data_IF_239448585457
#
_entry.id   IF_239448585457
#
_cell.length_a   1.000
_cell.length_b   1.000
_cell.length_c   1.000
_cell.angle_alpha   90.00
_cell.angle_beta   90.00
_cell.angle_gamma   90.00
#
_symmetry.space_group_name_H-M   'P 1'
#
loop_
_entity.id
_entity.type
_entity.pdbx_description
1 polymer ?
#
# COMPACT_ATOMS: atom_id res chain seq x y z
N UNK A 1 -18.88 -86.53 9.18
CA UNK A 1 -19.52 -86.92 10.44
C UNK A 1 -18.87 -85.95 11.25
N UNK A 2 -19.75 -85.05 12.29
CA UNK A 2 -19.50 -83.77 12.60
C UNK A 2 -18.64 -82.74 12.65
N UNK A 3 -19.55 -81.59 12.23
CA UNK A 3 -19.74 -79.92 13.10
C UNK A 3 -18.10 -79.69 13.18
N UNK A 4 -18.23 -78.23 13.72
CA UNK A 4 -19.25 -77.35 13.52
C UNK A 4 -18.25 -75.88 13.45
N UNK A 5 -18.73 -74.81 12.79
CA UNK A 5 -17.90 -73.41 12.95
C UNK A 5 -17.36 -72.78 14.27
N UNK A 6 -16.38 -72.25 13.15
CA UNK A 6 -16.06 -70.68 13.82
C UNK A 6 -15.70 -69.64 13.24
N UNK A 7 -15.93 -68.73 12.81
CA UNK A 7 -16.00 -67.79 12.09
C UNK A 7 -14.74 -66.34 12.66
N UNK A 8 -13.61 -65.95 12.50
CA UNK A 8 -13.04 -64.81 12.99
C UNK A 8 -12.45 -64.71 11.45
N UNK A 9 -12.66 -63.24 11.00
CA UNK A 9 -11.84 -62.69 10.15
C UNK A 9 -11.06 -61.57 10.71
N UNK A 10 -9.88 -62.23 10.45
CA UNK A 10 -8.71 -60.85 11.12
C UNK A 10 -7.66 -60.82 9.11
N UNK A 11 -7.76 -59.18 9.11
CA UNK A 11 -7.08 -59.11 8.11
C UNK A 11 -5.67 -58.65 8.38
N UNK A 12 -4.62 -59.31 7.71
CA UNK A 12 -3.29 -59.33 8.15
C UNK A 12 -2.66 -58.27 6.40
N UNK A 13 -1.79 -57.63 7.12
CA UNK A 13 -1.04 -56.71 6.38
C UNK A 13 0.09 -56.91 5.56
N UNK A 14 0.15 -57.01 4.10
CA UNK A 14 1.33 -56.80 3.64
C UNK A 14 2.39 -55.71 3.36
N UNK A 15 3.56 -55.73 4.27
CA UNK A 15 4.15 -54.69 4.14
C UNK A 15 5.29 -55.08 2.84
N UNK A 16 5.06 -53.90 1.82
CA UNK A 16 5.95 -53.80 0.93
C UNK A 16 7.00 -52.47 1.25
N UNK A 17 7.86 -53.08 1.63
CA UNK A 17 9.55 -52.19 1.78
C UNK A 17 9.70 -52.06 -0.19
N UNK A 18 9.52 -50.85 -0.63
CA UNK A 18 10.45 -50.44 -1.12
C UNK A 18 11.25 -49.77 -1.22
N UNK A 19 12.34 -49.64 -1.70
CA UNK A 19 13.68 -48.84 -1.12
C UNK A 19 13.72 -48.54 -2.71
N UNK A 20 13.68 -46.84 -2.60
CA UNK A 20 14.38 -46.51 -3.99
C UNK A 20 15.21 -45.43 -3.74
N UNK A 21 16.31 -44.51 -4.49
CA UNK A 21 17.84 -43.96 -3.83
C UNK A 21 17.27 -42.13 -4.37
N UNK A 22 18.16 -41.70 -3.01
CA UNK A 22 17.75 -40.45 -2.98
C UNK A 22 18.49 -39.37 -3.96
N UNK A 23 17.58 -38.70 -4.94
CA UNK A 23 17.48 -38.15 -6.41
C UNK A 23 17.57 -36.44 -5.66
N UNK A 24 18.41 -35.70 -5.25
CA UNK A 24 18.30 -34.37 -5.16
C UNK A 24 17.79 -33.79 -6.56
N UNK A 25 17.17 -32.80 -7.25
CA UNK A 25 17.05 -32.01 -7.61
C UNK A 25 15.35 -31.30 -8.02
N UNK A 26 14.89 -31.09 -6.90
CA UNK A 26 13.18 -30.15 -7.46
C UNK A 26 13.87 -28.88 -7.56
N UNK A 27 14.67 -28.45 -8.76
CA UNK A 27 14.06 -27.13 -8.98
C UNK A 27 13.14 -27.07 -9.54
N UNK A 28 12.09 -26.03 -8.89
CA UNK A 28 10.87 -25.44 -8.54
C UNK A 28 11.15 -24.64 -10.09
N UNK A 29 11.18 -24.71 -11.35
CA UNK A 29 10.72 -23.92 -12.26
C UNK A 29 9.43 -23.12 -12.40
N UNK A 30 9.21 -22.30 -11.24
CA UNK A 30 8.19 -21.26 -11.63
C UNK A 30 7.91 -20.85 -13.16
N UNK A 31 7.12 -21.17 -14.07
CA UNK A 31 7.08 -20.36 -14.85
C UNK A 31 5.95 -19.96 -14.93
N UNK A 32 5.81 -18.44 -15.74
CA UNK A 32 4.58 -17.85 -15.10
C UNK A 32 3.74 -18.40 -16.37
N UNK A 33 3.07 -19.00 -15.72
CA UNK A 33 1.31 -19.82 -16.61
C UNK A 33 0.74 -18.69 -15.66
N UNK A 34 -0.13 -17.59 -16.91
CA UNK A 34 -1.06 -16.98 -16.38
C UNK A 34 -2.73 -17.60 -15.88
N UNK A 35 -2.84 -17.90 -14.75
CA UNK A 35 -3.94 -18.36 -14.11
C UNK A 35 -5.06 -17.53 -13.74
N UNK A 36 -6.09 -17.57 -14.87
CA UNK A 36 -7.36 -17.00 -14.74
C UNK A 36 -7.95 -17.55 -13.51
N UNK A 37 -7.56 -16.68 -12.24
CA UNK A 37 -8.33 -16.69 -11.35
C UNK A 37 -8.83 -15.41 -10.81
N UNK A 38 -10.53 -15.33 -10.91
CA UNK A 38 -11.04 -14.21 -10.53
C UNK A 38 -11.09 -14.09 -9.28
N UNK A 39 -10.06 -14.83 -8.48
CA UNK A 39 -9.61 -14.78 -7.00
C UNK A 39 -8.23 -14.39 -6.56
N UNK A 40 -7.42 -13.95 -7.38
CA UNK A 40 -6.09 -13.33 -6.68
C UNK A 40 -6.61 -12.21 -6.44
N UNK A 41 -6.82 -11.51 -5.49
CA UNK A 41 -6.56 -10.46 -4.68
C UNK A 41 -4.94 -9.72 -5.31
N UNK A 42 -5.17 -8.80 -5.71
CA UNK A 42 -3.83 -8.00 -6.33
C UNK A 42 -3.74 -7.43 -4.59
N UNK A 43 -2.55 -7.60 -4.10
CA UNK A 43 -1.28 -7.11 -2.88
C UNK A 43 -2.77 -5.35 -2.66
N UNK A 44 -2.96 -5.53 -1.36
CA UNK A 44 -3.89 -3.95 -1.22
C UNK A 44 -2.78 -3.04 -1.13
N UNK A 45 -1.58 -3.04 -1.32
CA UNK A 45 -0.79 -2.18 -1.24
C UNK A 45 -0.14 -1.80 -2.89
N UNK A 46 -1.27 -2.05 -3.82
CA UNK A 46 -0.35 -1.47 -5.10
C UNK A 46 -1.50 -0.13 -5.72
N UNK A 47 -0.48 0.88 -5.95
CA UNK A 47 -1.27 2.05 -5.85
C UNK A 47 -1.66 1.94 -7.74
N UNK A 48 -1.71 1.39 -8.43
CA UNK A 48 -1.59 1.36 -9.86
C UNK A 48 -3.02 0.68 -10.28
N UNK A 49 -3.21 0.07 -9.36
CA UNK A 49 -4.58 -0.46 -8.94
C UNK A 49 -6.38 0.68 -8.94
N UNK A 50 -5.46 1.21 -8.07
CA UNK A 50 -6.90 2.52 -7.94
C UNK A 50 -6.72 3.54 -8.57
N UNK A 51 -7.45 4.19 -9.01
CA UNK A 51 -7.56 6.18 -9.57
C UNK A 51 -8.60 6.48 -8.37
N UNK A 52 -8.34 7.68 -8.19
CA UNK A 52 -9.20 8.72 -7.10
C UNK A 52 -9.72 9.80 -7.99
N UNK A 53 -11.33 10.02 -8.38
CA UNK A 53 -11.74 10.62 -8.70
C UNK A 53 -11.98 12.14 -7.71
N UNK A 54 -12.07 11.74 -6.41
CA UNK A 54 -12.34 12.87 -5.17
C UNK A 54 -11.98 12.07 -3.65
N UNK A 55 -11.92 12.41 -2.99
CA UNK A 55 -11.38 11.93 -1.71
C UNK A 55 -9.91 12.41 -0.84
N UNK A 56 -9.14 11.27 0.11
CA UNK A 56 -8.33 10.87 0.24
C UNK A 56 -7.76 9.60 -0.63
N UNK A 57 -6.63 10.01 -1.08
CA UNK A 57 -5.60 8.97 -1.45
C UNK A 57 -5.73 8.29 -0.16
N UNK A 58 -5.73 6.69 -0.61
CA UNK A 58 -5.53 5.51 -0.05
C UNK A 58 -3.89 5.00 0.08
N UNK A 59 -3.56 4.17 1.12
CA UNK A 59 -2.39 3.43 1.24
C UNK A 59 -2.91 1.99 1.06
N UNK A 60 -3.95 1.87 1.25
CA UNK A 60 -4.45 0.05 0.83
C UNK A 60 -6.25 -0.19 1.01
N UNK A 61 -6.07 -1.03 -0.36
CA UNK A 61 -7.91 -1.05 -0.12
C UNK A 61 -7.78 -2.75 0.33
N UNK A 62 -9.14 -2.93 0.91
CA UNK A 62 -9.81 -4.44 1.38
C UNK A 62 -11.04 -3.83 0.93
N UNK A 63 -11.39 -5.08 -0.26
CA UNK A 63 -12.90 -5.42 -1.14
C UNK A 63 -13.90 -5.76 0.67
N UNK A 64 -14.83 -5.05 -0.16
CA UNK A 64 -16.34 -5.60 1.49
C UNK A 64 -17.09 -6.08 0.14
N UNK A 65 -17.49 -5.88 -0.89
CA UNK A 65 -18.43 -6.42 -1.70
C UNK A 65 -18.28 -5.57 -2.82
N UNK A 66 -18.96 -6.13 -3.67
CA UNK A 66 -18.79 -5.45 -5.80
C UNK A 66 -20.82 -6.10 -6.06
N UNK A 67 -20.76 -5.09 -6.50
CA UNK A 67 -21.83 -5.30 -7.23
C UNK A 67 -22.26 -4.95 -8.54
N UNK A 68 -23.00 -5.34 -9.79
CA UNK A 68 -23.16 -5.51 -11.01
C UNK A 68 -21.20 -6.43 -11.88
N UNK A 69 -20.82 -6.81 -12.97
CA UNK A 69 -20.33 -6.92 -13.64
C UNK A 69 -19.71 -5.88 -14.48
N UNK A 70 -18.23 -6.04 -14.47
CA UNK A 70 -17.24 -4.71 -15.54
C UNK A 70 -17.77 -5.23 -16.60
N UNK A 71 -18.09 -4.34 -17.40
CA UNK A 71 -17.70 -4.53 -18.84
C UNK A 71 -16.53 -4.93 -19.42
N UNK A 72 -16.92 -5.83 -20.54
CA UNK A 72 -15.77 -6.47 -21.25
C UNK A 72 -14.62 -5.85 -22.11
N UNK A 73 -13.41 -5.14 -20.80
CA UNK A 73 -12.32 -4.10 -21.54
C UNK A 73 -11.43 -4.57 -22.00
N UNK A 74 -11.49 -4.90 -23.35
CA UNK A 74 -9.86 -5.68 -24.57
C UNK A 74 -8.98 -4.94 -24.89
N UNK A 75 -8.92 -3.34 -25.26
CA UNK A 75 -8.25 -2.55 -25.39
C UNK A 75 -8.36 -1.38 -24.59
N UNK A 76 -6.90 -1.11 -24.67
CA UNK A 76 -6.49 0.65 -23.80
C UNK A 76 -7.58 1.37 -24.50
N UNK A 77 -8.36 1.80 -25.45
CA UNK A 77 -9.06 2.54 -25.93
C UNK A 77 -10.07 2.25 -25.19
N UNK A 78 -10.88 1.05 -25.01
CA UNK A 78 -12.08 0.66 -23.88
C UNK A 78 -11.92 1.45 -22.56
N UNK A 79 -10.46 0.87 -21.97
CA UNK A 79 -10.71 1.85 -20.78
C UNK A 79 -10.49 2.76 -20.38
N UNK A 80 -9.51 3.36 -21.39
CA UNK A 80 -9.70 4.83 -21.22
C UNK A 80 -11.56 5.41 -21.56
N UNK A 81 -11.79 4.89 -22.29
CA UNK A 81 -12.72 5.26 -22.66
C UNK A 81 -14.29 5.48 -21.29
N UNK A 82 -14.06 4.02 -20.80
CA UNK A 82 -14.79 3.65 -19.28
C UNK A 82 -14.36 4.43 -18.22
N UNK A 83 -13.48 4.73 -18.21
CA UNK A 83 -12.36 5.43 -17.58
C UNK A 83 -13.22 6.76 -17.40
N UNK A 84 -13.58 7.37 -18.47
CA UNK A 84 -13.40 8.64 -19.02
C UNK A 84 -15.12 8.67 -18.54
N UNK A 85 -15.97 7.89 -18.58
CA UNK A 85 -17.29 7.33 -18.28
C UNK A 85 -17.45 7.07 -16.73
N UNK A 86 -16.42 6.82 -16.15
CA UNK A 86 -16.57 6.87 -14.61
C UNK A 86 -16.43 7.52 -14.22
N UNK A 87 -15.80 8.47 -14.36
CA UNK A 87 -15.62 10.04 -13.97
C UNK A 87 -16.16 11.04 -14.34
N UNK A 88 -17.20 10.94 -15.37
CA UNK A 88 -18.33 11.64 -15.46
C UNK A 88 -19.31 11.59 -14.68
N UNK A 89 -19.97 9.87 -14.58
CA UNK A 89 -20.39 9.26 -13.66
C UNK A 89 -20.53 9.97 -11.86
N UNK A 90 -18.81 10.27 -11.51
CA UNK A 90 -18.55 10.63 -10.64
C UNK A 90 -18.35 12.23 -10.07
N UNK A 91 -18.59 13.02 -11.54
CA UNK A 91 -19.02 14.05 -11.19
C UNK A 91 -20.53 14.68 -11.12
N UNK A 92 -21.52 13.83 -11.39
CA UNK A 92 -22.99 14.04 -11.39
C UNK A 92 -23.17 13.72 -9.71
N UNK A 93 -22.83 12.72 -9.23
CA UNK A 93 -22.84 12.31 -7.93
C UNK A 93 -22.52 13.22 -6.68
N UNK A 94 -21.12 14.18 -7.31
CA UNK A 94 -19.96 14.35 -6.43
C UNK A 94 -20.42 15.44 -5.26
N UNK A 95 -21.54 16.19 -5.07
CA UNK A 95 -22.14 17.19 -4.35
C UNK A 95 -22.80 16.61 -3.44
N UNK A 96 -23.54 15.38 -3.57
CA UNK A 96 -24.68 14.51 -2.45
C UNK A 96 -23.65 13.65 -1.95
N UNK A 97 -22.56 12.84 -2.75
CA UNK A 97 -21.59 12.21 -1.95
C UNK A 97 -21.47 12.64 -0.97
N UNK A 98 -20.23 14.11 -1.21
CA UNK A 98 -19.86 14.70 -0.42
C UNK A 98 -20.62 15.62 0.79
N UNK A 99 -21.51 15.94 0.37
CA UNK A 99 -22.17 16.41 1.41
C UNK A 99 -23.08 15.54 2.53
N UNK A 100 -23.39 14.42 2.25
CA UNK A 100 -24.07 13.50 2.96
C UNK A 100 -23.28 12.16 3.06
N UNK A 101 -22.63 11.78 2.33
CA UNK A 101 -22.07 10.23 2.78
C UNK A 101 -20.13 10.15 2.85
N UNK A 102 -19.52 11.74 2.55
CA UNK A 102 -18.07 11.80 2.75
C UNK A 102 -18.23 12.09 3.85
N UNK A 103 -16.63 12.12 4.78
CA UNK A 103 -15.97 12.77 6.30
C UNK A 103 -16.63 14.74 5.61
N UNK A 104 -16.76 15.12 6.51
CA UNK A 104 -16.94 14.92 8.00
C UNK A 104 -18.44 13.95 8.22
N UNK A 105 -19.41 14.15 7.14
CA UNK A 105 -20.75 14.28 7.44
C UNK A 105 -21.24 12.58 7.50
N UNK A 106 -20.47 11.44 6.85
CA UNK A 106 -20.46 10.36 6.90
C UNK A 106 -19.23 9.37 7.10
N UNK A 107 -19.16 7.76 6.14
CA UNK A 107 -17.85 7.35 7.00
C UNK A 107 -17.29 6.99 4.87
N UNK A 108 -17.74 7.68 4.31
CA UNK A 108 -17.30 7.46 2.38
C UNK A 108 -15.67 8.57 2.82
N UNK A 109 -14.20 7.92 2.17
CA UNK A 109 -13.28 8.63 2.43
C UNK A 109 -12.87 8.97 1.10
N UNK A 110 -13.00 8.12 0.13
CA UNK A 110 -12.90 8.19 -1.55
C UNK A 110 -13.59 7.73 -2.48
N UNK A 111 -13.54 8.74 -3.38
CA UNK A 111 -14.68 7.65 -4.85
C UNK A 111 -13.61 7.59 -5.65
N UNK A 112 -13.64 6.74 -6.84
CA UNK A 112 -12.52 6.98 -7.99
C UNK A 112 -13.00 5.66 -8.46
N UNK A 113 -12.02 4.53 -9.27
CA UNK A 113 -12.31 3.50 -10.09
C UNK A 113 -10.86 2.11 -9.69
N UNK A 114 -11.01 1.10 -9.86
CA UNK A 114 -10.43 0.10 -9.87
C UNK A 114 -9.36 -0.08 -10.99
N UNK A 115 -8.39 -0.96 -11.44
CA UNK A 115 -8.32 -1.55 -12.69
C UNK A 115 -8.87 -2.64 -13.56
N UNK A 116 -10.21 -2.87 -12.54
CA UNK A 116 -11.08 -4.24 -12.66
C UNK A 116 -12.36 -3.36 -13.72
N UNK A 117 -12.47 -1.56 -13.48
CA UNK A 117 -13.59 -0.65 -13.83
C UNK A 117 -14.40 -0.85 -13.35
N UNK A 118 -14.31 -0.64 -12.10
CA UNK A 118 -15.38 -0.63 -11.18
C UNK A 118 -15.65 0.39 -10.77
N UNK A 119 -16.82 1.08 -10.64
CA UNK A 119 -16.77 2.17 -9.74
C UNK A 119 -16.34 1.92 -8.26
N UNK A 120 -15.35 2.98 -7.34
CA UNK A 120 -14.82 2.63 -6.35
C UNK A 120 -15.66 3.59 -5.56
N UNK A 121 -16.04 2.81 -4.28
CA UNK A 121 -16.35 4.20 -2.90
C UNK A 121 -15.59 3.28 -1.65
N UNK A 122 -14.22 3.95 -1.04
CA UNK A 122 -13.65 3.68 0.15
C UNK A 122 -14.69 4.59 1.06
N UNK A 123 -14.76 3.38 2.18
CA UNK A 123 -14.89 3.94 3.57
C UNK A 123 -13.61 3.94 4.22
N UNK A 124 -13.58 5.17 5.65
CA UNK A 124 -13.18 4.31 6.74
C UNK A 124 -13.38 3.38 7.37
N UNK A 125 -12.17 2.41 7.34
CA UNK A 125 -12.22 0.83 8.75
C UNK A 125 -12.92 1.31 9.70
N UNK A 126 -14.22 0.58 9.65
CA UNK A 126 -15.31 0.83 10.36
C UNK A 126 -16.59 0.10 10.77
N UNK A 127 -17.93 0.16 11.10
CA UNK A 127 -18.87 -0.82 10.96
C UNK A 127 -19.39 0.23 10.24
N UNK A 128 -19.48 -0.42 8.47
CA UNK A 128 -20.39 0.14 7.49
C UNK A 128 -20.95 -0.92 7.56
N UNK A 129 -22.49 -0.77 7.21
CA UNK A 129 -23.56 -1.80 7.37
C UNK A 129 -23.91 -1.93 5.51
N UNK A 130 -24.55 -2.89 5.71
CA UNK A 130 -25.34 -3.00 4.33
C UNK A 130 -26.30 -1.82 3.27
N UNK A 131 -26.85 -1.71 4.42
CA UNK A 131 -28.11 -0.57 4.31
C UNK A 131 -27.03 1.09 3.77
N UNK A 132 -26.52 1.27 4.58
CA UNK A 132 -25.66 2.79 3.89
C UNK A 132 -24.77 2.23 2.33
N UNK A 133 -23.99 0.47 2.20
CA UNK A 133 -23.88 0.25 0.88
C UNK A 133 -25.26 0.52 -0.21
N UNK A 134 -26.57 -0.02 -0.10
CA UNK A 134 -27.23 -0.34 -0.63
C UNK A 134 -27.72 1.22 -1.06
N UNK A 135 -27.80 2.06 -0.29
CA UNK A 135 -28.17 3.44 -0.24
C UNK A 135 -27.84 3.98 -1.30
N UNK A 136 -25.94 4.02 -0.90
CA UNK A 136 -24.84 4.55 -1.81
C UNK A 136 -25.18 3.87 -3.64
N UNK A 137 -25.73 2.65 -3.32
CA UNK A 137 -25.47 1.78 -4.83
C UNK A 137 -26.52 1.77 -5.53
N UNK A 138 -27.61 2.51 -4.73
CA UNK A 138 -28.79 3.12 -4.86
C UNK A 138 -28.74 4.48 -5.96
N UNK A 139 -28.35 5.35 -5.35
CA UNK A 139 -27.96 6.96 -5.92
C UNK A 139 -26.82 6.65 -7.21
N UNK A 140 -25.98 5.61 -6.95
CA UNK A 140 -24.86 5.70 -7.90
C UNK A 140 -25.52 5.27 -9.51
N UNK A 141 -26.16 4.09 -9.30
CA UNK A 141 -27.61 3.07 -10.38
C UNK A 141 -28.19 4.21 -10.66
N UNK A 142 -28.72 4.77 -10.07
CA UNK A 142 -29.91 5.87 -10.68
C UNK A 142 -29.05 6.95 -11.37
N UNK A 143 -28.42 7.74 -10.90
CA UNK A 143 -27.07 8.33 -11.99
C UNK A 143 -26.53 7.86 -12.95
N UNK A 144 -26.08 6.35 -13.20
CA UNK A 144 -25.46 5.96 -14.06
C UNK A 144 -27.02 5.44 -15.50
N UNK A 145 -27.75 5.19 -14.64
CA UNK A 145 -29.08 4.82 -15.45
C UNK A 145 -29.73 6.17 -16.55
N UNK A 146 -29.20 7.39 -15.62
CA UNK A 146 -29.65 8.39 -17.09
C UNK A 146 -28.53 9.05 -17.51
N UNK A 147 -27.54 8.35 -17.05
CA UNK A 147 -26.45 8.46 -18.64
C UNK A 147 -26.69 7.36 -19.63
N UNK A 148 -27.55 6.47 -19.64
CA UNK A 148 -27.57 4.94 -20.18
C UNK A 148 -27.02 3.95 -19.97
N UNK A 149 -26.03 4.06 -18.42
CA UNK A 149 -25.49 2.61 -17.98
C UNK A 149 -26.56 1.77 -17.50
N UNK A 150 -26.65 0.69 -17.74
CA UNK A 150 -26.92 -0.49 -16.73
C UNK A 150 -26.70 -1.28 -15.97
N UNK A 151 -26.82 -1.69 -14.76
CA UNK A 151 -25.72 -2.32 -14.24
C UNK A 151 -24.55 -2.27 -13.81
N UNK A 152 -24.40 -0.77 -13.39
CA UNK A 152 -23.19 0.13 -13.16
C UNK A 152 -22.25 -0.70 -11.88
N UNK A 153 -20.88 -1.73 -12.63
CA UNK A 153 -20.03 -2.09 -11.35
C UNK A 153 -19.96 -1.28 -10.29
N UNK A 154 -19.93 -1.62 -9.49
CA UNK A 154 -19.40 -1.16 -7.70
C UNK A 154 -18.60 -1.77 -7.24
N UNK A 155 -17.86 -1.74 -6.42
CA UNK A 155 -16.98 -2.09 -5.61
C UNK A 155 -16.79 -1.17 -4.44
N UNK A 156 -17.45 -1.65 -3.29
CA UNK A 156 -16.98 -1.29 -1.90
C UNK A 156 -16.31 -1.62 -1.25
N UNK A 157 -15.13 -0.88 -0.66
CA UNK A 157 -14.00 -0.92 0.52
C UNK A 157 -13.71 -0.15 1.49
N UNK A 158 -12.81 -0.93 2.43
CA UNK A 158 -12.35 -0.42 3.30
C UNK A 158 -10.56 0.47 2.64
N UNK A 159 -10.56 1.35 2.59
CA UNK A 159 -9.29 2.53 2.47
C UNK A 159 -8.46 2.30 4.03
N UNK A 160 -7.08 2.25 3.70
CA UNK A 160 -6.06 2.64 4.76
C UNK A 160 -5.64 3.98 4.51
N UNK A 161 -5.97 5.06 5.72
CA UNK A 161 -5.79 6.53 4.80
C UNK A 161 -4.57 7.05 6.26
N UNK A 162 -3.72 7.86 5.75
CA UNK A 162 -3.14 8.87 6.49
C UNK A 162 -3.95 9.15 7.55
N UNK A 163 -3.64 9.43 9.34
CA UNK A 163 -4.51 9.88 10.15
C UNK A 163 -4.68 11.36 10.23
N UNK A 164 -3.71 11.93 9.04
CA UNK A 164 -3.95 13.40 8.96
C UNK A 164 -3.67 13.89 7.87
N UNK A 165 -4.76 15.23 7.48
CA UNK A 165 -4.55 16.32 6.44
C UNK A 165 -4.14 17.70 6.63
N UNK A 166 -3.75 18.42 5.79
CA UNK A 166 -2.65 20.01 6.42
C UNK A 166 -4.53 20.69 5.25
N UNK A 167 -4.83 20.97 6.30
CA UNK A 167 -6.65 22.08 5.66
C UNK A 167 -5.21 23.26 5.40
N UNK A 168 -5.60 23.71 4.05
CA UNK A 168 -4.72 25.00 3.80
C UNK A 168 -5.88 26.54 4.23
N UNK A 169 -6.99 26.11 4.14
CA UNK A 169 -7.89 27.41 4.04
C UNK A 169 -7.78 27.62 5.37
N UNK A 170 -7.65 26.90 6.75
CA UNK A 170 -7.61 27.00 8.20
C UNK A 170 -6.08 27.07 8.39
N UNK A 171 -4.71 26.74 7.81
CA UNK A 171 -3.43 26.58 8.19
C UNK A 171 -3.64 25.69 9.32
N UNK A 172 -4.25 24.87 9.52
CA UNK A 172 -4.10 23.45 10.16
C UNK A 172 -3.67 22.16 10.08
N UNK A 173 -3.45 21.40 10.56
CA UNK A 173 -3.22 20.03 10.57
C UNK A 173 -4.43 19.46 11.03
N UNK A 174 -5.40 18.26 9.94
CA UNK A 174 -6.42 17.85 11.00
C UNK A 174 -6.61 16.30 10.98
N UNK A 175 -6.82 15.67 12.26
CA UNK A 175 -6.67 14.16 12.84
C UNK A 175 -7.92 13.73 12.48
N UNK A 176 -7.34 12.44 11.35
CA UNK A 176 -9.03 11.46 11.13
C UNK A 176 -9.36 10.77 12.04
N UNK A 177 -10.04 11.18 13.06
CA UNK A 177 -10.75 10.43 14.43
C UNK A 177 -10.98 11.38 15.39
N UNK A 178 -10.75 12.38 15.51
CA UNK A 178 -11.18 14.02 16.26
C UNK A 178 -12.91 13.41 16.00
N UNK A 179 -13.36 13.64 17.36
CA UNK A 179 -14.39 13.94 16.86
C UNK A 179 -15.54 15.22 16.28
N UNK A 180 -16.49 14.60 14.98
CA UNK A 180 -16.60 16.42 14.10
C UNK A 180 -17.50 16.95 14.38
N UNK A 181 -18.19 16.44 15.92
CA UNK A 181 -19.33 17.10 16.80
C UNK A 181 -18.72 18.72 17.37
N UNK A 182 -17.43 18.84 17.09
CA UNK A 182 -16.74 20.03 18.11
C UNK A 182 -16.35 20.77 16.32
N UNK A 183 -16.33 20.68 14.93
CA UNK A 183 -16.08 21.45 13.87
C UNK A 183 -16.80 22.59 14.04
N UNK A 184 -15.86 23.45 13.44
CA UNK A 184 -16.80 24.68 13.54
C UNK A 184 -17.61 24.67 12.01
N UNK A 185 -18.70 25.40 11.57
CA UNK A 185 -19.12 25.38 10.16
C UNK A 185 -18.24 25.53 9.15
N UNK A 186 -16.88 26.80 9.55
CA UNK A 186 -16.10 26.85 8.41
C UNK A 186 -14.62 25.60 8.19
N UNK A 187 -14.92 24.37 9.40
CA UNK A 187 -13.93 23.59 9.65
C UNK A 187 -14.67 22.61 8.07
N UNK A 188 -16.09 22.30 8.57
CA UNK A 188 -17.09 21.07 8.13
C UNK A 188 -16.77 22.14 6.32
N UNK A 189 -17.15 23.01 5.94
CA UNK A 189 -16.92 23.71 4.95
C UNK A 189 -15.35 23.44 3.94
N UNK A 190 -14.35 23.74 5.43
CA UNK A 190 -12.56 23.74 4.11
C UNK A 190 -12.72 22.01 3.90
N UNK A 191 -13.14 21.27 5.09
CA UNK A 191 -13.32 19.74 4.63
C UNK A 191 -13.59 19.12 3.27
N UNK A 192 -15.29 19.69 3.46
CA UNK A 192 -15.82 19.22 2.03
C UNK A 192 -15.00 19.82 0.78
N UNK A 193 -14.63 20.99 0.46
CA UNK A 193 -13.83 21.47 -0.29
C UNK A 193 -12.66 20.42 -0.32
N UNK A 194 -11.85 20.14 0.30
CA UNK A 194 -10.70 19.14 0.77
C UNK A 194 -11.37 17.95 0.04
N UNK A 195 -12.70 17.55 0.46
CA UNK A 195 -13.04 15.84 -0.17
C UNK A 195 -13.55 16.31 -1.75
N UNK A 196 -14.00 17.29 -2.33
CA UNK A 196 -13.90 17.61 -3.28
C UNK A 196 -13.10 17.45 -4.31
N UNK A 197 -11.83 17.80 -3.98
CA UNK A 197 -10.65 17.97 -4.83
C UNK A 197 -10.42 16.37 -5.34
N UNK A 198 -9.63 16.45 -6.91
CA UNK A 198 -9.16 15.54 -7.21
C UNK A 198 -7.94 15.36 -6.27
N UNK A 199 -7.70 14.27 -6.15
CA UNK A 199 -7.03 13.71 -5.08
C UNK A 199 -5.54 13.31 -6.00
N UNK A 200 -4.64 13.90 -5.35
CA UNK A 200 -3.02 13.84 -5.74
C UNK A 200 -2.77 12.50 -5.44
N UNK A 201 -2.59 11.92 -6.40
CA UNK A 201 -1.78 10.55 -6.20
C UNK A 201 -0.26 10.63 -6.14
N UNK A 202 0.55 9.80 -4.93
CA UNK A 202 1.81 9.09 -5.55
C UNK A 202 2.41 9.71 -6.92
N UNK A 203 3.19 10.47 -6.90
CA UNK A 203 4.26 10.69 -8.17
C UNK A 203 4.99 9.39 -8.79
N UNK A 204 4.89 8.15 -7.73
CA UNK A 204 5.86 7.51 -7.83
C UNK A 204 5.16 6.12 -8.93
N UNK A 205 5.71 5.56 -9.17
CA UNK A 205 5.21 4.11 -10.39
C UNK A 205 5.39 2.91 -9.76
N UNK A 206 4.35 2.32 -9.17
CA UNK A 206 4.52 0.68 -8.75
C UNK A 206 5.91 0.08 -9.47
N UNK A 207 6.56 -0.57 -9.01
CA UNK A 207 7.37 -1.50 -9.48
C UNK A 207 7.41 -3.00 -9.05
N UNK A 208 6.96 -3.21 -8.07
CA UNK A 208 6.19 -4.63 -7.70
C UNK A 208 5.47 -4.25 -6.02
N UNK A 209 3.77 -4.63 -5.69
CA UNK A 209 3.65 -4.65 -4.36
C UNK A 209 3.49 -6.26 -3.97
N UNK A 210 4.12 -6.43 -2.79
CA UNK A 210 3.43 -7.67 -1.65
C UNK A 210 3.48 -7.53 -0.51
N UNK A 211 2.58 -8.84 -0.17
CA UNK A 211 1.84 -8.79 1.01
C UNK A 211 0.33 -8.14 1.54
N UNK A 212 0.05 -8.20 2.30
CA UNK A 212 -1.13 -7.47 2.64
C UNK A 212 -1.27 -6.49 3.51
N UNK A 213 -1.67 -4.91 3.95
CA UNK A 213 -1.73 -4.22 5.34
C UNK A 213 -2.99 -5.12 6.11
N UNK A 214 -3.11 -5.41 7.04
CA UNK A 214 -3.64 -5.84 7.67
C UNK A 214 -5.28 -4.74 7.97
N UNK A 215 -6.31 -5.27 8.26
CA UNK A 215 -7.47 -4.28 8.48
C UNK A 215 -7.01 -3.64 10.05
N UNK A 216 -6.63 -3.00 10.31
CA UNK A 216 -6.18 -1.97 11.38
C UNK A 216 -7.71 -0.97 11.85
N UNK A 217 -7.95 -1.82 12.95
CA UNK A 217 -9.70 -1.21 13.62
C UNK A 217 -9.31 0.20 14.36
N UNK A 218 -8.46 0.39 14.62
CA UNK A 218 -8.16 1.61 15.37
C UNK A 218 -6.68 2.34 15.58
N UNK A 219 -6.66 2.95 16.57
CA UNK A 219 -4.99 4.00 16.29
C UNK A 219 -4.40 2.71 16.94
N UNK A 220 -4.70 1.97 17.95
CA UNK A 220 -3.70 1.15 18.80
C UNK A 220 -3.53 -0.15 18.21
N UNK A 221 -4.45 -0.57 17.26
CA UNK A 221 -3.85 -1.79 16.10
C UNK A 221 -2.67 -1.07 15.57
N UNK A 222 -2.96 0.17 14.80
CA UNK A 222 -2.36 0.76 13.95
C UNK A 222 -0.85 0.69 14.69
N UNK A 223 -0.64 1.49 15.69
CA UNK A 223 0.67 1.89 16.12
C UNK A 223 1.35 0.32 16.60
N UNK A 224 0.50 -0.32 17.36
CA UNK A 224 0.98 -2.06 17.21
C UNK A 224 1.47 -2.53 15.83
N UNK A 225 1.27 -3.13 14.52
CA UNK A 225 1.12 -2.74 13.52
C UNK A 225 2.37 -1.94 13.21
N UNK A 226 2.29 -0.67 13.10
CA UNK A 226 3.23 0.21 12.62
C UNK A 226 4.99 0.06 13.61
N UNK A 227 4.79 -0.40 15.03
CA UNK A 227 5.95 -0.92 15.61
C UNK A 227 6.51 -2.68 15.21
N UNK A 228 5.17 -2.88 14.83
CA UNK A 228 5.50 -4.39 14.06
C UNK A 228 7.55 -4.71 12.90
N UNK A 229 6.42 -3.57 11.83
CA UNK A 229 7.04 -3.29 10.78
C UNK A 229 8.55 -2.34 11.12
N UNK A 230 8.30 -1.84 12.53
CA UNK A 230 9.90 -0.76 12.51
C UNK A 230 11.01 -2.00 12.66
N UNK A 231 10.55 -2.92 13.77
CA UNK A 231 11.40 -4.36 14.16
C UNK A 231 12.12 -5.14 12.64
N UNK A 232 10.75 -5.46 11.88
CA UNK A 232 11.18 -5.76 10.69
C UNK A 232 12.23 -5.08 9.83
N UNK A 233 12.07 -3.35 9.78
CA UNK A 233 12.98 -2.74 9.27
C UNK A 233 14.54 -2.68 9.85
N UNK A 234 14.19 -2.50 11.01
CA UNK A 234 15.41 -2.76 11.70
C UNK A 234 16.62 -3.70 11.56
N UNK A 235 15.72 -4.60 11.24
CA UNK A 235 16.24 -6.17 11.41
C UNK A 235 16.64 -6.31 9.77
N UNK A 236 16.78 -5.62 8.88
CA UNK A 236 16.55 -5.51 7.95
C UNK A 236 17.79 -4.75 6.94
N UNK A 237 17.92 -3.61 7.58
CA UNK A 237 18.66 -2.34 7.51
C UNK A 237 19.83 -2.62 7.14
N UNK A 238 20.60 -3.34 8.05
CA UNK A 238 21.64 -3.86 7.15
C UNK A 238 21.95 -4.66 6.29
N UNK A 239 21.40 -5.55 5.81
CA UNK A 239 20.81 -5.93 4.40
C UNK A 239 20.66 -5.47 3.17
N UNK A 240 19.52 -4.11 3.53
CA UNK A 240 19.43 -3.77 2.58
C UNK A 240 20.33 -2.48 1.91
N UNK A 241 21.59 -1.55 2.92
CA UNK A 241 22.65 -1.09 2.71
C UNK A 241 23.66 -1.30 2.21
N UNK A 242 23.66 -2.12 1.55
CA UNK A 242 24.42 -2.52 0.22
C UNK A 242 24.16 -1.99 -1.37
N UNK A 243 22.71 -2.39 -1.07
CA UNK A 243 21.85 -2.13 -2.76
C UNK A 243 21.54 -0.04 -2.79
N UNK A 244 21.43 0.43 -1.27
CA UNK A 244 21.68 1.92 -1.05
C UNK A 244 22.88 2.22 -1.39
N UNK A 245 23.75 2.10 -1.29
CA UNK A 245 25.47 2.25 -1.66
C UNK A 245 25.60 2.08 -2.76
N UNK A 246 25.44 1.33 -3.55
CA UNK A 246 25.35 1.18 -4.84
C UNK A 246 24.30 2.00 -5.75
N UNK A 247 23.65 2.60 -4.46
CA UNK A 247 22.16 3.43 -5.80
C UNK A 247 21.35 2.61 -6.55
N UNK A 248 20.84 1.33 -6.04
CA UNK A 248 19.94 0.75 -6.60
C UNK A 248 18.40 1.32 -6.14
N UNK A 249 18.68 1.32 -4.32
CA UNK A 249 17.79 1.81 -3.68
C UNK A 249 17.92 3.29 -3.00
N UNK A 250 17.22 4.01 -3.62
CA UNK A 250 17.19 5.10 -3.03
C UNK A 250 16.58 5.74 -1.90
N UNK A 251 15.67 4.81 -1.23
CA UNK A 251 15.18 4.79 0.31
C UNK A 251 14.49 3.52 0.62
N UNK A 252 14.73 3.52 1.98
CA UNK A 252 13.85 2.47 3.00
C UNK A 252 12.69 3.05 3.81
N UNK A 253 12.27 2.89 3.49
CA UNK A 253 11.04 3.61 4.80
C UNK A 253 10.06 2.94 5.64
N UNK A 254 9.72 3.30 6.65
CA UNK A 254 8.25 1.90 6.95
C UNK A 254 7.48 2.91 7.55
N UNK A 255 6.16 2.60 6.99
CA UNK A 255 4.75 3.14 7.57
C UNK A 255 4.21 2.15 8.00
N UNK A 256 2.30 1.99 7.25
CA UNK A 256 1.20 1.16 7.62
C UNK A 256 2.11 -0.44 6.80
N UNK A 257 3.09 -0.61 6.03
CA UNK A 257 3.61 -1.35 5.12
C UNK A 257 5.21 -0.81 4.95
N UNK A 258 5.83 -1.46 4.63
CA UNK A 258 7.39 -1.13 3.84
C UNK A 258 7.44 -0.51 2.55
N UNK A 259 8.44 0.36 2.48
CA UNK A 259 8.54 1.38 1.25
C UNK A 259 9.81 0.96 0.74
N UNK A 260 10.30 0.74 -0.71
CA UNK A 260 11.46 0.31 -1.18
C UNK A 260 11.52 1.73 -1.99
N UNK A 261 11.96 2.11 -2.33
CA UNK A 261 11.98 2.87 -3.39
C UNK A 261 13.45 2.89 -4.63
N UNK A 262 12.93 1.83 -5.57
CA UNK A 262 14.00 1.29 -6.77
C UNK A 262 14.56 2.58 -7.70
N UNK A 263 15.73 2.91 -7.54
CA UNK A 263 16.62 3.87 -8.62
C UNK A 263 16.18 3.73 -10.22
N UNK A 264 15.46 4.76 -10.72
CA UNK A 264 14.37 4.90 -11.60
C UNK A 264 15.31 4.62 -12.94
N UNK A 265 16.63 4.85 -12.71
CA UNK A 265 17.49 4.58 -13.93
C UNK A 265 17.72 2.97 -14.28
N UNK A 266 17.40 2.35 -13.35
CA UNK A 266 17.53 0.98 -13.75
C UNK A 266 16.94 0.70 -14.79
N UNK A 267 17.29 -0.88 -15.43
CA UNK A 267 16.16 -1.25 -16.30
C UNK A 267 14.86 -2.27 -15.47
N UNK A 268 13.68 -2.30 -16.63
CA UNK A 268 12.90 -2.74 -15.94
C UNK A 268 12.65 -4.31 -15.13
N UNK A 269 13.89 -5.37 -16.07
CA UNK A 269 14.56 -6.48 -15.82
C UNK A 269 14.80 -5.86 -14.21
N UNK A 270 15.66 -5.21 -14.19
CA UNK A 270 16.42 -4.95 -12.64
C UNK A 270 15.78 -4.86 -11.90
N UNK A 271 14.73 -3.96 -11.81
CA UNK A 271 14.04 -3.32 -10.78
C UNK A 271 13.06 -4.42 -10.48
N UNK A 272 12.38 -5.52 -11.32
CA UNK A 272 11.65 -6.72 -10.91
C UNK A 272 13.01 -7.86 -9.95
N UNK A 273 13.90 -7.80 -10.23
CA UNK A 273 14.89 -8.47 -9.90
C UNK A 273 15.05 -8.43 -8.38
N UNK A 274 15.38 -6.87 -7.93
CA UNK A 274 15.88 -6.25 -6.95
C UNK A 274 14.72 -6.30 -6.52
N UNK A 275 13.57 -6.13 -6.57
CA UNK A 275 12.33 -6.04 -5.65
C UNK A 275 12.16 -7.73 -5.18
N UNK A 276 12.16 -8.71 -6.48
CA UNK A 276 12.15 -9.69 -5.71
C UNK A 276 13.14 -9.88 -4.75
N UNK A 277 14.85 -9.68 -4.84
CA UNK A 277 15.57 -10.56 -3.85
C UNK A 277 15.17 -9.57 -2.83
N UNK A 278 14.92 -8.12 -2.20
CA UNK A 278 14.67 -7.66 -1.26
C UNK A 278 13.49 -7.81 -0.36
N UNK A 279 12.45 -8.30 -1.21
CA UNK A 279 11.17 -8.46 -0.53
C UNK A 279 11.48 -10.12 -0.11
N UNK A 280 12.61 -11.17 -0.77
CA UNK A 280 12.65 -12.48 -0.06
C UNK A 280 13.25 -12.14 1.46
N UNK A 281 14.38 -10.89 1.19
CA UNK A 281 14.96 -10.66 2.44
C UNK A 281 14.26 -10.26 3.36
N UNK A 282 13.39 -9.59 2.95
CA UNK A 282 12.34 -9.03 4.49
C UNK A 282 11.54 -9.83 4.79
N UNK A 283 10.71 -10.80 3.67
CA UNK A 283 10.05 -11.78 4.55
C UNK A 283 10.80 -12.71 5.07
N UNK A 284 12.02 -13.10 5.11
CA UNK A 284 12.80 -14.23 6.18
C UNK A 284 12.97 -13.48 7.32
N UNK A 285 13.39 -12.19 7.15
CA UNK A 285 12.94 -11.28 8.82
C UNK A 285 11.67 -11.29 9.49
N UNK A 286 10.57 -11.21 8.42
CA UNK A 286 9.46 -10.83 9.23
C UNK A 286 8.73 -12.21 9.13
N UNK A 287 9.37 -12.97 8.98
CA UNK A 287 9.30 -14.58 9.40
C UNK A 287 9.86 -15.08 10.82
N UNK A 288 10.45 -14.76 11.18
CA UNK A 288 11.12 -14.78 12.58
C UNK A 288 10.79 -14.19 13.80
N UNK A 289 10.02 -13.23 13.21
CA UNK A 289 8.80 -12.47 14.38
C UNK A 289 7.64 -12.87 14.35
N UNK A 290 7.30 -13.83 13.74
CA UNK A 290 6.42 -14.55 13.39
C UNK A 290 4.92 -13.59 12.71
N UNK A 291 5.50 -12.62 11.65
CA UNK A 291 4.94 -12.28 10.74
C UNK A 291 4.99 -12.90 9.34
N UNK A 292 3.90 -12.95 8.59
CA UNK A 292 3.61 -13.41 7.43
C UNK A 292 3.18 -12.49 6.47
N UNK A 293 3.40 -12.49 5.27
CA UNK A 293 2.82 -11.94 4.29
C UNK A 293 2.92 -10.45 4.51
N UNK A 294 4.24 -10.11 4.68
CA UNK A 294 4.45 -8.84 5.39
C UNK A 294 4.36 -7.66 4.35
N UNK A 295 3.53 -6.36 4.50
CA UNK A 295 3.25 -5.64 3.03
C UNK A 295 4.32 -4.83 2.76
N UNK A 296 4.74 -4.77 1.50
CA UNK A 296 6.09 -4.14 0.92
C UNK A 296 5.49 -3.56 -0.58
N UNK A 297 6.10 -2.58 -0.70
CA UNK A 297 5.66 -1.75 -1.86
C UNK A 297 6.65 -1.18 -2.29
N UNK A 298 7.35 -1.71 -3.65
CA UNK A 298 8.14 -1.53 -4.47
C UNK A 298 8.17 -0.07 -5.50
N UNK A 299 8.72 1.30 -5.58
CA UNK A 299 8.15 1.63 -5.92
C UNK A 299 9.31 2.75 -6.72
N UNK A 300 9.19 3.41 -7.63
CA UNK A 300 10.43 4.53 -8.27
C UNK A 300 10.01 5.64 -8.75
N UNK A 301 10.44 6.92 -8.53
CA UNK A 301 9.77 8.13 -8.82
C UNK A 301 10.73 8.52 -10.19
N UNK A 302 10.03 9.09 -11.11
CA UNK A 302 10.26 9.68 -12.64
C UNK A 302 10.69 10.61 -12.59
N UNK A 303 12.15 10.96 -13.56
CA UNK A 303 12.92 12.35 -13.34
C UNK A 303 11.77 13.22 -13.32
N UNK A 304 10.57 13.41 -14.38
CA UNK A 304 10.04 14.46 -14.15
C UNK A 304 9.32 14.98 -12.98
N UNK A 305 8.72 13.72 -11.77
CA UNK A 305 8.12 13.89 -10.60
C UNK A 305 9.41 14.64 -9.86
N UNK A 306 10.44 14.59 -9.92
CA UNK A 306 11.57 14.75 -8.98
C UNK A 306 11.81 16.63 -9.39
N UNK A 307 11.41 17.90 -10.20
CA UNK A 307 11.52 18.64 -10.44
C UNK A 307 10.01 19.10 -9.38
N UNK A 308 8.86 18.43 -8.63
CA UNK A 308 7.79 18.76 -8.22
C UNK A 308 8.23 18.95 -6.48
N UNK A 309 8.99 17.93 -5.77
CA UNK A 309 8.73 17.52 -4.66
C UNK A 309 10.22 18.02 -3.39
N UNK A 310 10.43 19.32 -3.78
CA UNK A 310 11.43 20.03 -2.36
C UNK A 310 10.74 20.29 -1.78
N UNK A 311 9.35 20.02 -0.92
CA UNK A 311 8.34 19.80 -0.24
C UNK A 311 8.69 18.69 0.92
N UNK A 312 10.20 18.06 1.14
CA UNK A 312 10.37 16.89 2.47
C UNK A 312 10.54 17.82 3.74
N UNK A 313 9.17 18.12 4.35
CA UNK A 313 9.23 18.32 5.64
C UNK A 313 9.64 17.11 6.35
N UNK A 314 11.09 16.85 6.90
CA UNK A 314 11.65 16.15 7.56
C UNK A 314 11.06 16.76 9.13
N UNK A 315 10.40 15.84 10.09
CA UNK A 315 10.67 16.06 11.50
C UNK A 315 10.13 14.79 11.98
N UNK A 316 11.36 14.16 12.16
CA UNK A 316 11.18 12.72 13.20
C UNK A 316 11.07 13.88 14.37
N UNK A 317 9.96 13.56 15.42
CA UNK A 317 9.86 13.94 16.90
C UNK A 317 9.92 13.29 18.02
N UNK A 318 11.36 13.15 18.33
CA UNK A 318 11.40 12.20 19.34
C UNK A 318 11.67 13.10 20.72
N UNK A 319 11.08 13.22 21.85
CA UNK A 319 10.10 14.05 23.02
C UNK A 319 10.74 14.25 23.69
N UNK A 320 9.80 15.59 24.43
CA UNK A 320 10.25 15.89 25.60
C UNK A 320 11.67 16.42 26.53
N UNK A 321 11.70 17.58 26.85
CA UNK A 321 12.52 18.49 27.99
C UNK A 321 12.61 20.12 28.18
N UNK A 322 11.50 20.54 28.65
CA UNK A 322 11.41 21.38 29.71
C UNK A 322 12.60 22.79 29.82
N UNK A 323 11.88 23.80 29.38
CA UNK A 323 12.04 25.24 30.03
C UNK A 323 13.21 26.18 30.37
N UNK A 324 12.87 27.06 29.91
CA UNK A 324 13.25 28.91 30.15
C UNK A 324 14.10 29.73 29.65
N UNK A 325 14.05 30.98 29.61
CA UNK A 325 15.35 31.76 29.44
C UNK A 325 15.18 32.54 27.54
N UNK A 326 14.42 33.60 27.80
CA UNK A 326 14.48 35.30 27.26
C UNK A 326 16.02 35.52 27.15
N UNK A 327 15.89 35.91 25.94
CA UNK A 327 16.84 37.36 25.34
C UNK A 327 17.89 36.95 24.06
N UNK A 328 18.01 38.28 23.70
CA UNK A 328 17.45 39.40 21.74
C UNK A 328 19.08 39.31 21.40
N UNK A 329 19.10 39.42 20.19
CA UNK A 329 19.73 39.92 19.45
C UNK A 329 20.58 39.30 18.35
N UNK A 330 21.13 38.84 17.81
CA UNK A 330 22.00 39.51 16.74
C UNK A 330 22.21 38.76 14.99
N UNK A 331 22.59 39.45 14.50
CA UNK A 331 22.45 39.57 12.72
C UNK A 331 23.64 38.73 12.41
N UNK A 332 23.60 38.27 11.48
CA UNK A 332 23.88 37.96 9.83
C UNK A 332 24.94 36.89 9.77
N UNK A 333 24.80 35.63 9.53
CA UNK A 333 25.85 34.90 9.08
C UNK A 333 26.40 35.07 7.43
N UNK A 334 27.55 35.18 7.01
CA UNK A 334 27.92 35.06 5.72
C UNK A 334 28.27 33.77 5.62
N UNK A 335 27.95 32.68 4.27
CA UNK A 335 28.59 31.90 3.88
C UNK A 335 29.96 31.95 3.42
N UNK A 336 30.77 31.56 3.58
CA UNK A 336 32.12 31.57 2.55
C UNK A 336 32.01 29.23 2.65
N UNK A 337 32.32 28.50 1.70
CA UNK A 337 33.33 28.96 0.57
C UNK A 337 34.30 27.57 0.61
N UNK A 338 34.24 26.94 -0.28
CA UNK A 338 35.51 25.88 -0.60
C UNK A 338 37.01 25.89 -0.21
N UNK A 339 37.24 25.25 -0.30
CA UNK A 339 39.25 24.54 -0.07
C UNK A 339 39.26 23.58 1.37
N UNK A 340 40.03 22.12 1.49
CA UNK A 340 40.86 21.92 0.20
C UNK A 340 41.52 20.68 0.87
N UNK A 341 42.28 20.05 -0.57
CA UNK A 341 42.95 18.43 -0.63
C UNK A 341 43.67 18.36 0.90
N UNK A 342 43.49 16.74 1.15
CA UNK A 342 44.82 15.97 1.18
C UNK A 342 44.91 15.47 2.60
N UNK A 343 45.29 13.95 2.37
CA UNK A 343 45.96 13.07 3.08
C UNK A 343 45.24 12.07 4.09
N UNK A 344 45.21 11.15 4.31
CA UNK A 344 46.19 9.95 3.62
C UNK A 344 45.63 8.41 3.71
N UNK A 345 46.57 7.59 3.45
CA UNK A 345 46.43 6.74 2.99
C UNK A 345 45.62 5.27 3.97
N UNK A 346 45.05 4.64 4.12
CA UNK A 346 44.70 3.35 4.61
C UNK A 346 45.36 2.29 3.63
N UNK A 347 46.64 1.20 3.76
CA UNK A 347 47.09 0.36 3.48
C UNK A 347 46.20 -0.78 3.94
N UNK A 348 45.49 -1.26 2.77
CA UNK A 348 45.03 -2.78 2.90
C UNK A 348 45.83 -3.56 1.69
N UNK A 349 46.51 -4.48 2.54
CA UNK A 349 47.30 -5.54 1.93
C UNK A 349 47.35 -6.97 2.71
N UNK A 350 46.61 -7.74 2.79
CA UNK A 350 46.93 -8.97 4.03
C UNK A 350 45.98 -10.35 3.04
N UNK A 351 47.23 -10.43 1.95
CA UNK A 351 46.10 -11.67 1.28
C UNK A 351 47.22 -12.99 1.83
N UNK A 352 45.88 -14.12 2.17
CA UNK A 352 46.07 -15.39 2.90
C UNK A 352 46.72 -16.34 1.46
N UNK A 353 47.94 -16.58 1.43
CA UNK A 353 48.79 -17.45 1.15
C UNK A 353 49.28 -18.68 1.97
N UNK A 354 48.37 -20.23 1.53
CA UNK A 354 48.52 -21.66 2.27
C UNK A 354 50.39 -21.67 1.69
N UNK A 355 51.34 -22.54 2.86
CA UNK A 355 51.95 -23.42 2.12
C UNK A 355 51.81 -24.49 3.09
N UNK A 356 51.40 -26.41 2.96
CA UNK A 356 52.22 -27.40 2.18
C UNK A 356 52.77 -28.15 3.79
#
# INVERSE_FOLDING_TARGET
>A
MKKSETLLITLLLFFGVLIFPASADDSVQLSPESNNSENSEISNVDFDYYTYFFGLYSQGNNVITRYGKPPVLETETQKENWNSTLEELSNEIKDTVVSKYMYPHGEVMSCGINAKGYFVILFKYGNVDEQLMDEIYSLIDNSAEEMGIQDIPVEFGYGTYREVIYLEGINRWYWFGENTENLSEADIYTLEEVMKQKTVMPVQKTVAAYGNIPLLKDKNETISWVNELSEIANATEEKITPYMEQGQVIRYATGIRLEVEINETLSPEEKTFLAEEIYQTIDQEARKQNVNNVPVIFMSTPEEGIKGSDNSNNNSESGSGSSSGRNESSKNNSIPGFGLLGSLACLCGGWRLKKR
#
